data_IF_796017052926
#
_entry.id   IF_796017052926
#
_cell.length_a   1.000
_cell.length_b   1.000
_cell.length_c   1.000
_cell.angle_alpha   90.00
_cell.angle_beta   90.00
_cell.angle_gamma   90.00
#
_symmetry.space_group_name_H-M   'P 1'
#
loop_
_entity.id
_entity.type
_entity.pdbx_description
1 polymer ?
#
# COMPACT_ATOMS: atom_id res chain seq x y z
N UNK A 1 -13.64 -21.36 12.80
CA UNK A 1 -13.41 -20.53 11.50
C UNK A 1 -12.29 -19.07 11.84
N UNK A 2 -11.32 -18.63 11.11
CA UNK A 2 -10.29 -17.98 11.50
C UNK A 2 -11.18 -16.68 11.27
N UNK A 3 -10.93 -16.00 12.32
CA UNK A 3 -11.34 -14.19 11.57
C UNK A 3 -10.34 -13.34 11.58
N UNK A 4 -10.37 -12.68 10.47
CA UNK A 4 -9.27 -11.87 9.78
C UNK A 4 -10.78 -10.42 9.36
N UNK A 5 -9.28 -9.30 10.12
CA UNK A 5 -9.80 -7.93 9.66
C UNK A 5 -8.91 -7.54 8.43
N UNK A 6 -9.63 -6.88 7.95
CA UNK A 6 -8.73 -5.37 7.19
C UNK A 6 -9.12 -4.61 6.78
N UNK A 7 -8.67 -3.51 7.19
CA UNK A 7 -8.96 -2.01 6.72
C UNK A 7 -7.84 -1.38 5.91
N UNK A 8 -8.44 -0.29 5.28
CA UNK A 8 -7.17 0.54 4.87
C UNK A 8 -8.04 1.64 3.96
N UNK A 9 -7.49 2.73 3.90
CA UNK A 9 -7.26 4.08 3.17
C UNK A 9 -6.27 4.34 2.21
N UNK A 10 -6.65 5.11 1.25
CA UNK A 10 -5.90 5.64 0.30
C UNK A 10 -6.02 6.75 -0.48
N UNK A 11 -5.28 8.27 -0.02
CA UNK A 11 -5.57 9.18 -0.57
C UNK A 11 -4.79 9.46 -1.98
N UNK A 12 -5.34 9.64 -3.17
CA UNK A 12 -4.16 10.12 -4.62
C UNK A 12 -4.30 11.67 -4.52
N UNK A 13 -3.12 12.09 -5.00
CA UNK A 13 -2.88 13.71 -5.59
C UNK A 13 -2.17 13.44 -6.95
N UNK A 14 -3.02 14.15 -7.58
CA UNK A 14 -3.08 14.48 -8.90
C UNK A 14 -2.52 15.80 -9.04
N UNK A 15 -1.17 15.66 -9.66
CA UNK A 15 -0.44 17.35 -9.54
C UNK A 15 -0.92 17.49 -11.23
N UNK A 16 -1.66 16.98 -12.26
CA UNK A 16 -1.86 17.81 -13.40
C UNK A 16 -2.41 18.48 -13.48
N UNK A 17 -3.03 19.30 -12.56
CA UNK A 17 -3.52 20.54 -12.12
C UNK A 17 -2.28 21.56 -11.87
N UNK A 18 -1.15 21.71 -11.40
CA UNK A 18 -0.21 22.08 -11.07
C UNK A 18 0.66 22.59 -11.85
N UNK A 19 1.10 21.08 -12.27
CA UNK A 19 2.63 21.16 -13.13
C UNK A 19 2.50 20.18 -14.24
N UNK A 20 3.59 20.75 -15.40
CA UNK A 20 3.06 20.22 -16.23
C UNK A 20 3.90 18.62 -16.78
N UNK A 21 4.44 18.50 -15.53
CA UNK A 21 4.69 17.29 -15.83
C UNK A 21 3.89 16.30 -15.02
N UNK A 22 3.03 15.63 -15.26
CA UNK A 22 1.97 14.68 -14.93
C UNK A 22 2.30 13.73 -14.02
N UNK A 23 2.18 13.97 -13.12
CA UNK A 23 2.82 13.32 -11.95
C UNK A 23 1.43 12.98 -11.00
N UNK A 24 1.30 11.48 -10.52
CA UNK A 24 0.49 11.41 -9.21
C UNK A 24 1.59 10.82 -8.18
N UNK A 25 1.06 11.01 -7.11
CA UNK A 25 1.35 10.83 -5.73
C UNK A 25 -0.24 9.59 -4.99
N UNK A 26 0.13 8.53 -4.66
CA UNK A 26 -0.80 8.24 -3.81
C UNK A 26 0.12 8.06 -2.29
N UNK A 27 -1.01 7.41 -1.37
CA UNK A 27 -0.53 7.25 0.47
C UNK A 27 -1.57 6.69 0.48
N UNK A 28 -1.24 5.37 0.79
CA UNK A 28 -1.89 4.33 1.65
C UNK A 28 -1.66 4.19 2.72
N UNK A 29 -2.59 3.70 4.08
CA UNK A 29 -2.39 2.80 5.07
C UNK A 29 -3.24 1.84 5.42
N UNK A 30 -2.82 0.68 5.67
CA UNK A 30 -3.51 -0.73 6.16
C UNK A 30 -3.22 -1.44 7.36
N UNK A 31 -4.50 -2.34 7.67
CA UNK A 31 -4.66 -3.00 9.40
C UNK A 31 -4.70 -3.87 8.47
N UNK A 32 -4.18 -5.09 9.05
CA UNK A 32 -5.13 -6.32 9.19
C UNK A 32 -4.54 -6.98 10.56
N UNK A 33 -5.63 -7.72 10.58
CA UNK A 33 -5.32 -9.01 11.68
C UNK A 33 -5.22 -9.91 11.54
N UNK A 34 -4.34 -10.66 11.88
CA UNK A 34 -4.18 -12.01 11.38
C UNK A 34 -4.30 -12.82 12.68
N UNK A 35 -5.35 -14.13 12.59
CA UNK A 35 -5.53 -14.86 14.06
C UNK A 35 -4.68 -15.93 13.65
N UNK A 36 -3.49 -16.68 14.40
CA UNK A 36 -2.59 -17.22 14.03
C UNK A 36 -2.98 -18.67 15.65
N UNK A 37 -3.84 -19.41 15.60
CA UNK A 37 -3.60 -20.24 16.58
C UNK A 37 -4.34 -19.25 17.87
N UNK A 38 -4.14 -19.41 18.88
CA UNK A 38 -4.90 -18.72 19.73
C UNK A 38 -4.54 -17.21 20.08
N UNK A 39 -3.30 -16.62 19.54
CA UNK A 39 -3.06 -15.63 19.26
C UNK A 39 -3.05 -14.41 18.28
N UNK A 40 -3.63 -13.29 17.97
CA UNK A 40 -3.55 -12.34 17.22
C UNK A 40 -2.41 -11.55 16.94
N UNK A 41 -1.98 -11.45 15.67
CA UNK A 41 -0.75 -10.66 15.19
C UNK A 41 -1.94 -9.25 14.58
N UNK A 42 -0.67 -7.83 14.92
CA UNK A 42 -1.50 -6.99 14.38
C UNK A 42 -0.26 -6.91 13.30
N UNK A 43 -0.95 -6.36 11.90
CA UNK A 43 -0.07 -5.74 10.71
C UNK A 43 -0.58 -4.60 10.32
N UNK A 44 0.03 -3.99 10.53
CA UNK A 44 0.49 -2.19 10.37
C UNK A 44 1.23 -2.12 8.63
N UNK A 45 0.41 -1.87 7.35
CA UNK A 45 1.04 -1.35 6.61
C UNK A 45 1.13 0.13 5.96
N UNK A 46 1.59 0.35 4.81
CA UNK A 46 1.45 1.96 4.09
C UNK A 46 1.96 0.95 2.77
N UNK A 47 1.79 1.84 1.74
CA UNK A 47 2.08 2.33 0.54
C UNK A 47 2.42 3.72 -0.26
N UNK A 48 3.25 3.98 -0.89
CA UNK A 48 3.81 5.14 -1.61
C UNK A 48 4.01 4.82 -2.91
N UNK A 49 3.32 5.45 -3.72
CA UNK A 49 2.91 5.04 -5.06
C UNK A 49 3.40 6.94 -5.10
N UNK A 50 4.27 6.93 -7.21
CA UNK A 50 4.73 7.86 -7.68
C UNK A 50 4.60 6.84 -8.87
N UNK A 51 3.49 7.65 -9.81
CA UNK A 51 3.34 7.86 -11.00
C UNK A 51 2.98 8.50 -12.00
N UNK A 52 3.61 8.16 -13.35
CA UNK A 52 3.02 8.94 -14.42
C UNK A 52 1.67 8.73 -14.99
N UNK A 53 0.89 9.88 -15.07
CA UNK A 53 -0.76 9.84 -15.28
C UNK A 53 -0.91 10.89 -16.63
N UNK A 54 -0.43 10.99 -17.52
CA UNK A 54 0.03 12.10 -18.36
C UNK A 54 -1.03 11.76 -19.39
N UNK A 55 -1.56 10.05 -19.61
CA UNK A 55 -2.99 10.31 -20.19
C UNK A 55 -3.97 9.88 -19.29
N UNK A 56 -5.00 9.89 -19.73
CA UNK A 56 -6.42 9.66 -19.20
C UNK A 56 -6.69 8.05 -19.03
N UNK A 57 -6.24 7.05 -20.09
CA UNK A 57 -6.29 5.81 -19.91
C UNK A 57 -5.27 4.93 -19.49
N UNK A 58 -4.16 5.44 -19.09
CA UNK A 58 -3.16 4.52 -18.80
C UNK A 58 -2.30 5.71 -17.43
N UNK A 59 -1.66 4.91 -17.03
CA UNK A 59 -1.01 5.31 -15.54
C UNK A 59 -0.03 3.76 -15.25
N UNK A 60 1.33 4.20 -15.29
CA UNK A 60 2.41 3.52 -15.15
C UNK A 60 3.08 4.43 -13.43
N UNK A 61 3.08 3.44 -12.74
CA UNK A 61 3.51 3.57 -11.10
C UNK A 61 4.29 2.64 -10.65
N UNK A 62 5.79 3.49 -9.56
CA UNK A 62 6.70 2.90 -9.09
C UNK A 62 5.87 2.76 -7.55
N UNK A 63 5.35 1.48 -7.37
CA UNK A 63 4.87 1.29 -5.85
C UNK A 63 5.72 1.00 -4.56
N UNK A 64 6.13 1.64 -3.63
CA UNK A 64 6.89 1.10 -2.37
C UNK A 64 5.82 0.62 -1.44
N UNK A 65 5.55 -0.92 -0.97
CA UNK A 65 5.00 -1.06 -0.02
C UNK A 65 5.82 -1.20 1.29
N UNK A 66 5.40 -1.21 2.40
CA UNK A 66 6.18 -1.52 3.77
C UNK A 66 5.00 -2.56 4.80
N UNK A 67 5.19 -3.46 5.48
CA UNK A 67 4.64 -3.73 6.40
C UNK A 67 5.17 -4.10 7.84
N UNK A 68 5.08 -3.72 9.04
CA UNK A 68 5.09 -4.10 10.19
C UNK A 68 4.31 -5.11 11.07
N UNK A 69 4.56 -6.21 10.96
CA UNK A 69 4.21 -7.38 11.59
C UNK A 69 4.67 -7.04 12.86
N UNK A 70 4.06 -7.05 13.99
CA UNK A 70 4.00 -6.97 15.85
C UNK A 70 4.18 -8.64 16.11
N UNK A 71 5.12 -9.33 15.54
CA UNK A 71 4.70 -11.13 15.44
C UNK A 71 4.85 -11.15 17.03
N UNK A 72 4.28 -11.64 18.31
CA UNK A 72 4.06 -11.57 19.78
C UNK A 72 4.80 -13.12 19.85
N UNK A 73 5.08 -14.16 18.60
CA UNK A 73 5.65 -15.27 18.58
C UNK A 73 6.77 -15.46 18.41
N UNK A 74 7.24 -14.63 17.84
CA UNK A 74 8.70 -14.02 17.52
C UNK A 74 9.46 -13.42 18.32
N UNK A 75 9.03 -12.64 19.74
CA UNK A 75 9.71 -11.41 19.91
C UNK A 75 10.49 -10.33 19.28
N UNK A 76 9.92 -10.47 18.41
CA UNK A 76 10.82 -9.57 16.89
C UNK A 76 9.66 -8.87 16.08
N UNK A 77 9.88 -7.63 16.11
CA UNK A 77 9.13 -7.38 14.72
C UNK A 77 9.58 -7.37 13.27
N UNK A 78 8.90 -7.38 12.72
CA UNK A 78 9.32 -7.98 11.56
C UNK A 78 8.85 -6.88 10.41
N UNK A 79 9.83 -6.30 9.43
CA UNK A 79 9.57 -5.28 8.51
C UNK A 79 9.96 -5.78 7.46
N UNK A 80 8.64 -5.65 6.34
CA UNK A 80 8.45 -6.04 5.48
C UNK A 80 8.57 -5.08 4.49
N UNK A 81 9.73 -5.13 3.66
CA UNK A 81 9.12 -3.64 2.22
C UNK A 81 9.02 -4.64 0.84
N UNK A 82 8.49 -4.09 -0.01
CA UNK A 82 8.01 -4.11 -1.29
C UNK A 82 8.49 -3.22 -2.32
N UNK A 83 8.80 -3.57 -3.39
CA UNK A 83 8.85 -2.16 -4.80
C UNK A 83 8.30 -2.95 -5.70
N UNK A 84 7.28 -2.35 -6.66
CA UNK A 84 6.59 -3.00 -7.57
C UNK A 84 6.07 -2.17 -8.80
N UNK A 85 6.31 -2.49 -10.03
CA UNK A 85 5.80 -1.67 -10.93
C UNK A 85 4.33 -1.87 -10.85
N UNK A 86 3.24 -0.50 -11.02
CA UNK A 86 1.89 -0.72 -11.43
C UNK A 86 1.93 -0.25 -12.62
N UNK A 87 0.71 -1.50 -13.59
CA UNK A 87 0.90 -0.29 -15.09
C UNK A 87 -0.94 -0.74 -15.34
N UNK A 88 -1.65 0.53 -15.27
CA UNK A 88 -3.03 0.22 -15.57
C UNK A 88 -3.53 1.12 -16.58
N UNK A 89 -4.42 0.33 -17.10
CA UNK A 89 -4.83 0.86 -18.42
C UNK A 89 -6.51 0.87 -18.52
N UNK A 90 -7.26 1.98 -18.91
CA UNK A 90 -8.49 2.14 -19.13
C UNK A 90 -9.09 2.44 -20.10
N UNK A 91 -10.19 1.11 -20.29
CA UNK A 91 -11.12 1.01 -21.41
C UNK A 91 -12.43 2.03 -21.33
#
# INVERSE_FOLDING_TARGET
DRFHVKAGATVDFDFLAISSVPIGVLLGGRFSTVQIEDDSDEVYGGLIRIAYNGRSDFIIGLDIGFDLADSKSLDQTLNLGSVGINLRYYF
#
